data_IF_031096271200
#
_entry.id   IF_031096271200
#
_cell.length_a   1.000
_cell.length_b   1.000
_cell.length_c   1.000
_cell.angle_alpha   90.00
_cell.angle_beta   90.00
_cell.angle_gamma   90.00
#
_symmetry.space_group_name_H-M   'P 1'
#
loop_
_entity.id
_entity.type
_entity.pdbx_description
1 polymer ?
#
# COMPACT_ATOMS: atom_id res chain seq x y z
N UNK A 1 -13.56 -19.02 -12.03
CA UNK A 1 -12.66 -18.11 -11.50
C UNK A 1 -11.67 -18.60 -10.49
N UNK A 2 -10.14 -18.60 -11.11
CA UNK A 2 -9.21 -18.77 -10.78
C UNK A 2 -9.14 -18.63 -8.98
N UNK A 3 -8.65 -19.69 -7.89
CA UNK A 3 -8.32 -19.25 -6.71
C UNK A 3 -6.81 -18.50 -6.31
N UNK A 4 -6.09 -18.40 -7.52
CA UNK A 4 -4.99 -16.64 -7.60
C UNK A 4 -5.68 -15.90 -7.83
N UNK A 5 -6.88 -15.78 -8.64
CA UNK A 5 -7.09 -14.41 -8.44
C UNK A 5 -7.42 -13.84 -7.29
N UNK A 6 -8.24 -14.64 -6.38
CA UNK A 6 -9.39 -14.45 -5.20
C UNK A 6 -7.33 -14.02 -3.97
N UNK A 7 -6.29 -14.80 -4.12
CA UNK A 7 -5.86 -14.90 -3.44
C UNK A 7 -4.85 -13.46 -3.81
N UNK A 8 -4.91 -12.70 -4.75
CA UNK A 8 -3.93 -11.63 -5.10
C UNK A 8 -5.21 -10.24 -5.00
N UNK A 9 -6.36 -10.57 -5.04
CA UNK A 9 -7.21 -9.73 -4.28
C UNK A 9 -7.13 -9.68 -2.81
N UNK A 10 -6.89 -10.37 -2.54
CA UNK A 10 -6.49 -10.58 -0.55
C UNK A 10 -5.55 -9.95 -0.44
N UNK A 11 -4.69 -9.96 -0.99
CA UNK A 11 -3.12 -9.43 -0.85
C UNK A 11 -3.06 -8.15 -1.04
N UNK A 12 -3.77 -7.62 -2.02
CA UNK A 12 -4.02 -6.26 -2.19
C UNK A 12 -4.91 -5.37 -1.29
N UNK A 13 -6.17 -5.97 -0.87
CA UNK A 13 -6.62 -5.79 0.59
C UNK A 13 -5.91 -5.33 1.93
N UNK A 14 -4.94 -6.71 1.92
CA UNK A 14 -4.22 -6.94 3.31
C UNK A 14 -2.95 -5.45 3.28
N UNK A 15 -2.36 -5.11 2.01
CA UNK A 15 -1.54 -4.19 1.63
C UNK A 15 -2.06 -2.96 2.18
N UNK A 16 -3.61 -2.84 1.34
CA UNK A 16 -3.93 -1.22 1.67
C UNK A 16 -4.23 -1.07 3.17
N UNK A 17 -4.42 -1.93 3.81
CA UNK A 17 -5.21 -1.96 5.29
C UNK A 17 -3.92 -1.57 6.37
N UNK A 18 -2.23 -1.87 5.66
CA UNK A 18 -1.21 -2.04 6.41
C UNK A 18 -0.60 -0.65 5.91
N UNK A 19 -0.88 -0.17 5.12
CA UNK A 19 -0.68 1.26 4.24
C UNK A 19 -1.61 2.02 5.29
N UNK A 20 -3.17 2.12 5.73
CA UNK A 20 -3.92 2.91 6.69
C UNK A 20 -3.36 2.95 7.86
N UNK A 21 -2.83 1.53 8.08
CA UNK A 21 -2.40 1.44 9.62
C UNK A 21 -0.46 2.65 9.95
N UNK A 22 0.07 2.11 9.02
CA UNK A 22 1.50 3.23 8.89
C UNK A 22 0.89 4.28 8.78
N UNK A 23 0.39 5.03 7.75
CA UNK A 23 -0.26 6.59 8.06
C UNK A 23 -0.50 6.98 9.40
N UNK A 24 -1.59 5.88 10.42
CA UNK A 24 -1.92 6.27 11.62
C UNK A 24 -0.48 6.58 12.46
N UNK A 25 0.01 5.82 12.32
CA UNK A 25 1.47 5.32 13.30
C UNK A 25 2.34 6.71 12.68
N UNK A 26 1.97 7.63 11.72
CA UNK A 26 2.99 8.12 11.51
C UNK A 26 4.20 8.17 11.04
N UNK A 27 4.50 7.10 9.93
CA UNK A 27 4.59 6.46 9.05
C UNK A 27 4.30 6.42 7.84
N UNK A 28 4.06 8.00 6.69
CA UNK A 28 3.55 8.07 5.89
C UNK A 28 4.18 7.63 4.76
N UNK A 29 5.93 7.68 4.54
CA UNK A 29 6.72 6.94 3.54
C UNK A 29 6.32 5.30 3.22
N UNK A 30 5.77 5.06 4.70
CA UNK A 30 5.92 3.14 4.74
C UNK A 30 4.10 2.76 4.19
N UNK A 31 3.38 3.50 4.36
CA UNK A 31 2.09 3.52 4.03
C UNK A 31 1.89 4.09 2.24
N UNK A 32 2.84 4.53 1.84
CA UNK A 32 3.10 5.18 0.57
C UNK A 32 3.20 3.58 -0.37
N UNK A 33 4.70 3.03 0.27
CA UNK A 33 4.69 1.90 -0.31
C UNK A 33 3.70 0.71 0.06
N UNK A 34 3.24 0.53 1.39
CA UNK A 34 1.93 -0.40 1.03
C UNK A 34 1.04 -0.39 0.07
N UNK A 35 1.00 1.02 -0.53
CA UNK A 35 -0.23 1.26 -1.55
C UNK A 35 0.13 1.13 -2.74
N UNK A 36 1.52 1.40 -2.66
CA UNK A 36 1.86 1.08 -4.27
C UNK A 36 1.68 -0.36 -4.56
N UNK A 37 2.06 -1.22 -3.23
CA UNK A 37 2.48 -2.74 -3.37
C UNK A 37 1.06 -3.28 -3.67
N UNK A 38 -0.03 -2.84 -3.34
CA UNK A 38 -1.46 -3.15 -3.41
C UNK A 38 -1.88 -3.15 -4.68
N UNK A 39 -1.64 -1.40 -5.58
CA UNK A 39 -2.17 -1.54 -7.01
C UNK A 39 -1.11 -2.91 -7.76
N UNK A 40 0.11 -3.42 -7.60
CA UNK A 40 0.51 -4.25 -8.16
C UNK A 40 0.28 -5.53 -8.15
N UNK A 41 -0.72 -5.87 -7.08
CA UNK A 41 -1.90 -7.19 -7.05
C UNK A 41 -3.12 -6.77 -7.47
N UNK A 42 -3.45 -5.74 -7.26
CA UNK A 42 -4.88 -5.16 -7.81
C UNK A 42 -4.97 -3.70 -8.28
N UNK A 43 -4.38 -3.04 -10.01
CA UNK A 43 -4.73 -2.42 -10.06
C UNK A 43 -5.78 -1.35 -10.42
N UNK A 44 -6.63 -2.53 -9.89
CA UNK A 44 -8.13 -1.46 -9.83
C UNK A 44 -8.60 -0.83 -8.27
N UNK A 45 -8.13 -1.56 -7.57
CA UNK A 45 -8.11 -0.89 -6.40
C UNK A 45 -8.23 0.37 -5.70
N UNK A 46 -9.44 1.24 -5.94
CA UNK A 46 -9.72 2.33 -5.77
C UNK A 46 -9.30 2.56 -4.63
N UNK A 47 -9.14 2.05 -3.44
CA UNK A 47 -8.74 2.43 -2.11
C UNK A 47 -7.42 3.29 -2.04
N UNK A 48 -6.49 2.00 -2.29
CA UNK A 48 -5.38 2.44 -2.92
C UNK A 48 -4.86 3.59 -3.56
N UNK A 49 -5.57 3.37 -4.43
CA UNK A 49 -5.11 4.78 -5.87
C UNK A 49 -5.58 6.41 -5.07
N UNK A 50 -6.86 5.91 -4.01
CA UNK A 50 -7.19 7.29 -3.44
C UNK A 50 -6.42 7.42 -1.88
N UNK A 51 -5.61 6.68 -1.27
CA UNK A 51 -4.74 6.96 -0.38
C UNK A 51 -3.57 7.50 -0.81
N UNK A 52 -3.10 7.34 -2.05
CA UNK A 52 -1.89 7.77 -2.60
C UNK A 52 -2.07 9.14 -3.25
N UNK A 53 -3.37 9.72 -3.74
CA UNK A 53 -3.99 10.71 -4.41
C UNK A 53 -3.94 11.95 -2.91
N UNK A 54 -4.21 11.66 -2.06
CA UNK A 54 -4.27 11.94 -0.89
C UNK A 54 -2.68 12.30 -0.11
N UNK A 55 -1.60 11.61 -0.32
CA UNK A 55 -0.76 11.85 0.18
C UNK A 55 0.20 12.83 -1.05
N UNK A 56 0.93 14.06 -0.26
CA UNK A 56 1.54 14.39 -1.62
C UNK A 56 3.01 13.71 -1.71
N UNK A 57 2.99 13.47 -3.06
CA UNK A 57 4.18 13.03 -3.69
C UNK A 57 5.67 14.03 -3.44
N UNK A 58 6.13 13.93 -1.85
CA UNK A 58 6.80 14.90 -1.54
C UNK A 58 7.51 14.75 -0.36
N UNK A 59 7.28 13.79 0.18
CA UNK A 59 8.16 13.52 1.74
C UNK A 59 8.76 12.20 0.65
N UNK A 60 10.19 12.85 0.74
CA UNK A 60 11.28 12.67 -0.01
C UNK A 60 12.45 11.45 0.40
N UNK A 61 12.32 10.21 0.05
CA UNK A 61 13.09 8.43 0.65
C UNK A 61 13.87 8.60 1.89
N UNK A 62 13.13 8.91 2.70
CA UNK A 62 13.79 8.47 3.93
C UNK A 62 14.14 6.63 4.02
N UNK A 63 15.22 6.31 3.60
CA UNK A 63 15.71 4.92 3.90
C UNK A 63 15.14 3.64 5.17
N UNK A 64 14.08 3.12 4.83
CA UNK A 64 13.96 2.00 5.76
C UNK A 64 15.05 0.73 5.37
N UNK A 65 16.25 0.76 6.35
CA UNK A 65 17.20 -0.05 6.18
C UNK A 65 15.87 -1.63 6.80
N UNK A 66 16.15 -2.78 5.81
CA UNK A 66 15.65 -4.07 6.03
C UNK A 66 15.86 -4.42 7.49
N UNK A 67 15.19 -4.70 8.61
CA UNK A 67 15.00 -5.05 9.80
C UNK A 67 15.73 -6.62 9.60
N UNK A 68 16.58 -6.88 10.60
CA UNK A 68 16.96 -7.83 10.64
C UNK A 68 16.62 -9.56 10.37
#
# INVERSE_FOLDING_TARGET
>A
MSERARQSLDSAKLLWIRGVVLAKLDRPADAVEAWKAALVFDPDNAEARAALAGEPEGGAGAAIKPAP
#
